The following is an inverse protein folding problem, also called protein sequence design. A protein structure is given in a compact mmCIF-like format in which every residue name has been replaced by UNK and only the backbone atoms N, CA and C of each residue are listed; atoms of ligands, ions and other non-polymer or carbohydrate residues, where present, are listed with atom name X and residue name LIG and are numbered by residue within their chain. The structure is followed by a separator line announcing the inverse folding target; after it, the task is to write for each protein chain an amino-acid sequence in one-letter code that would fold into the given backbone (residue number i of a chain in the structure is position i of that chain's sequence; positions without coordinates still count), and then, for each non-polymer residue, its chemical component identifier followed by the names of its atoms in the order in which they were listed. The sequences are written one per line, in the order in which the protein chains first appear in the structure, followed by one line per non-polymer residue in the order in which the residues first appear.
data_IF_092602058767
#
_entry.id   IF_092602058767
#
_cell.length_a   1.000
_cell.length_b   1.000
_cell.length_c   1.000
_cell.angle_alpha   90.00
_cell.angle_beta   90.00
_cell.angle_gamma   90.00
#
_symmetry.space_group_name_H-M   'P 1'
#
loop_
_entity.id
_entity.type
_entity.pdbx_description
1 polymer ?
#
# COMPACT_ATOMS: atom_id res chain seq x y z
N UNK A 1 -14.27 -10.48 -12.07
CA UNK A 1 -12.95 -11.18 -11.58
C UNK A 1 -11.89 -11.00 -12.03
N UNK A 2 -11.03 -9.81 -11.67
CA UNK A 2 -10.12 -9.17 -12.24
C UNK A 2 -9.19 -9.30 -12.01
N UNK A 3 -8.34 -10.98 -12.02
CA UNK A 3 -7.04 -11.14 -11.70
C UNK A 3 -6.03 -10.53 -12.60
N UNK A 4 -5.42 -9.07 -11.79
CA UNK A 4 -4.02 -8.73 -12.45
C UNK A 4 -3.03 -9.76 -12.65
N UNK A 5 -2.61 -9.88 -14.15
CA UNK A 5 -1.21 -11.23 -14.11
C UNK A 5 -0.08 -10.13 -13.18
N UNK A 6 0.29 -11.07 -12.44
CA UNK A 6 2.20 -10.83 -11.82
C UNK A 6 2.56 -9.86 -12.26
N UNK A 7 2.88 -9.42 -13.71
CA UNK A 7 3.65 -8.29 -14.25
C UNK A 7 2.62 -7.03 -14.05
N UNK A 8 1.69 -6.65 -14.18
CA UNK A 8 1.12 -5.93 -13.41
C UNK A 8 0.73 -5.62 -12.18
N UNK A 9 0.69 -6.12 -11.77
CA UNK A 9 0.82 -6.44 -10.22
C UNK A 9 2.43 -5.70 -9.65
N UNK A 10 3.52 -6.18 -10.15
CA UNK A 10 4.95 -5.82 -10.22
C UNK A 10 5.37 -4.36 -10.56
N UNK A 11 4.53 -4.06 -12.05
CA UNK A 11 4.79 -2.47 -12.12
C UNK A 11 3.51 -1.30 -11.15
N UNK A 12 3.20 -2.19 -10.83
CA UNK A 12 1.99 -1.08 -9.22
C UNK A 12 2.82 -1.30 -8.21
N UNK A 13 3.79 -2.06 -7.78
CA UNK A 13 4.79 -2.38 -7.03
C UNK A 13 5.86 -1.94 -6.70
N UNK A 14 6.76 -1.59 -7.91
CA UNK A 14 7.56 -0.99 -8.43
C UNK A 14 7.38 0.62 -8.46
N UNK A 15 6.02 0.54 -8.59
CA UNK A 15 5.88 2.46 -8.56
C UNK A 15 5.61 2.93 -7.42
N UNK A 16 5.49 2.39 -6.31
CA UNK A 16 5.14 2.14 -4.68
C UNK A 16 6.29 2.06 -3.71
N UNK A 17 7.10 0.75 -3.90
CA UNK A 17 8.57 0.26 -3.58
C UNK A 17 9.62 1.10 -4.00
N UNK A 18 10.29 2.47 -3.56
CA UNK A 18 10.83 3.05 -3.83
C UNK A 18 12.62 2.50 -3.77
N UNK A 19 12.13 1.50 -2.59
CA UNK A 19 13.59 0.96 -2.44
C UNK A 19 14.34 -0.12 -3.58
N UNK A 20 13.17 -0.56 -4.34
CA UNK A 20 13.35 -1.86 -5.08
C UNK A 20 13.96 -2.92 -4.67
N UNK A 21 13.05 -3.48 -3.53
CA UNK A 21 13.52 -4.90 -2.42
C UNK A 21 12.52 -5.36 -2.56
N UNK A 22 11.48 -5.40 -3.05
CA UNK A 22 10.02 -6.23 -3.66
C UNK A 22 9.23 -6.17 -2.27
N UNK A 23 9.64 -5.15 -1.32
CA UNK A 23 8.82 -5.11 0.13
C UNK A 23 8.44 -3.61 -0.15
N UNK A 24 7.21 -3.59 0.34
CA UNK A 24 6.18 -2.21 0.90
C UNK A 24 6.43 -1.98 2.21
N UNK A 25 7.46 -1.51 3.35
CA UNK A 25 7.43 -0.86 4.49
C UNK A 25 6.46 0.29 4.87
N UNK A 26 5.85 -0.66 5.97
CA UNK A 26 4.68 0.45 6.59
C UNK A 26 4.84 2.11 6.36
N UNK A 27 6.23 2.63 6.49
CA UNK A 27 6.31 3.90 6.12
C UNK A 27 6.72 4.14 4.63
N UNK A 28 6.85 3.54 3.89
CA UNK A 28 6.81 3.81 2.53
C UNK A 28 5.50 3.90 2.15
N UNK A 29 4.44 2.91 2.30
CA UNK A 29 3.47 2.85 1.85
C UNK A 29 2.16 4.20 2.71
N UNK A 30 2.72 4.29 3.76
CA UNK A 30 2.38 5.84 4.50
C UNK A 30 2.75 6.71 3.81
N UNK A 31 3.94 6.88 3.37
CA UNK A 31 4.40 8.33 2.95
C UNK A 31 4.18 8.72 1.41
N UNK A 32 2.70 6.94 1.15
CA UNK A 32 2.41 7.60 -0.43
C UNK A 32 1.00 7.56 -0.22
N UNK A 33 0.55 6.72 0.77
CA UNK A 33 -0.51 7.17 0.64
C UNK A 33 -1.48 8.13 1.58
N UNK A 34 -0.66 8.43 2.59
CA UNK A 34 -0.90 10.09 3.39
C UNK A 34 -1.27 11.05 2.35
N UNK A 35 -0.05 11.63 1.52
CA UNK A 35 -0.09 12.72 0.54
C UNK A 35 -1.16 12.48 -0.13
N UNK A 36 -1.20 11.19 -1.40
CA UNK A 36 -2.12 10.87 -2.17
C UNK A 36 -3.85 11.34 -1.68
N UNK A 37 -4.37 10.70 -0.19
CA UNK A 37 -5.30 10.86 0.05
C UNK A 37 -5.79 12.31 0.40
N UNK A 38 -4.64 13.32 1.02
CA UNK A 38 -4.99 14.48 1.06
C UNK A 38 -4.77 15.39 -0.02
N UNK A 39 -4.01 15.02 -1.19
CA UNK A 39 -4.85 15.87 -2.57
C UNK A 39 -5.46 15.56 -2.85
N UNK A 40 -6.52 14.42 -2.41
CA UNK A 40 -8.14 14.01 -2.66
C UNK A 40 -9.03 14.57 -1.81
N UNK A 41 -8.12 15.57 -0.25
CA UNK A 41 -9.58 16.35 -0.17
C UNK A 41 -9.32 15.62 1.14
N UNK A 42 -9.24 14.70 1.74
CA UNK A 42 -9.04 13.84 2.95
C UNK A 42 -8.03 14.60 3.96
N UNK A 43 -8.85 14.26 4.95
CA UNK A 43 -7.91 15.10 6.43
C UNK A 43 -7.06 13.97 6.51
N UNK A 44 -5.65 14.70 6.60
CA UNK A 44 -4.24 13.66 7.19
C UNK A 44 -4.77 12.69 8.54
N UNK A 45 -5.30 13.06 9.28
CA UNK A 45 -5.73 12.39 10.48
C UNK A 45 -6.60 10.87 9.94
N UNK A 46 -7.87 11.29 9.19
CA UNK A 46 -8.44 10.57 8.24
C UNK A 46 -7.32 9.27 7.32
N UNK A 47 -6.62 9.67 6.42
CA UNK A 47 -5.61 8.94 6.10
C UNK A 47 -4.84 8.28 6.85
N UNK A 48 -4.15 8.89 7.51
CA UNK A 48 -3.37 7.79 8.94
C UNK A 48 -4.47 7.21 8.85
N UNK A 49 -5.71 7.04 9.59
CA UNK A 49 -6.51 6.27 10.32
C UNK A 49 -6.53 4.62 9.43
N UNK A 50 -6.73 5.23 8.04
CA UNK A 50 -7.73 4.42 6.92
C UNK A 50 -5.91 3.61 6.63
N UNK A 51 -5.06 4.30 6.56
CA UNK A 51 -3.66 3.87 6.33
C UNK A 51 -3.25 2.41 7.56
N UNK A 52 -3.41 3.30 8.65
CA UNK A 52 -3.53 1.95 9.88
C UNK A 52 -3.96 0.87 9.53
N UNK A 53 -5.77 0.99 9.48
CA UNK A 53 -6.18 0.42 8.93
C UNK A 53 -6.09 -1.18 8.14
N UNK A 54 -5.19 -0.29 6.78
CA UNK A 54 -4.76 -0.94 5.74
C UNK A 54 -3.37 -1.84 5.87
N UNK A 55 -2.45 -1.34 6.37
CA UNK A 55 -1.55 -2.29 6.66
C UNK A 55 -2.01 -3.04 8.19
N UNK A 56 -2.61 -2.80 8.74
CA UNK A 56 -3.48 -4.41 9.86
C UNK A 56 -3.74 -5.37 9.21
N UNK A 57 -4.34 -5.01 7.71
CA UNK A 57 -4.79 -5.97 6.79
C UNK A 57 -4.07 -6.55 5.76
N UNK A 58 -2.80 -6.02 5.26
CA UNK A 58 -2.09 -6.50 4.87
C UNK A 58 -1.22 -7.03 5.40
N UNK A 59 -0.16 -6.50 6.31
CA UNK A 59 0.63 -6.99 7.60
C UNK A 59 0.43 -7.90 8.46
N UNK A 60 -0.15 -9.18 7.76
CA UNK A 60 -0.50 -10.18 8.40
C UNK A 60 0.69 -11.01 9.82
N UNK A 61 1.65 -10.82 9.35
CA UNK A 61 2.94 -11.10 9.80
C UNK A 61 3.28 -10.47 11.05
N UNK A 62 2.53 -9.22 10.72
CA UNK A 62 3.48 -7.94 11.71
C UNK A 62 4.89 -7.21 11.63
N UNK A 63 5.39 -7.80 10.70
CA UNK A 63 6.67 -7.37 10.39
C UNK A 63 7.18 -5.67 10.25
N UNK A 64 5.83 -5.11 9.73
CA UNK A 64 6.34 -3.98 9.31
C UNK A 64 6.61 -3.80 7.89
N UNK A 65 6.08 -4.95 7.46
CA UNK A 65 6.63 -5.16 5.97
C UNK A 65 5.81 -5.85 5.27
N UNK A 66 4.97 -5.45 3.95
CA UNK A 66 4.22 -5.63 2.80
C UNK A 66 4.75 -6.60 1.77
N UNK A 67 4.92 -7.85 1.77
CA UNK A 67 5.51 -8.54 0.84
C UNK A 67 4.37 -8.49 -0.35
N UNK A 68 5.23 -8.67 -1.78
CA UNK A 68 3.95 -9.22 -3.05
C UNK A 68 3.55 -10.28 -3.10
N UNK A 69 3.32 -11.21 -1.93
CA UNK A 69 2.68 -12.19 -1.62
C UNK A 69 1.31 -11.98 -1.01
N UNK A 70 1.29 -10.63 -0.30
CA UNK A 70 -0.25 -10.00 0.57
C UNK A 70 -0.25 -9.44 -0.65
N UNK A 71 -1.26 -9.66 -1.25
CA UNK A 71 -1.62 -9.57 -2.45
C UNK A 71 -2.81 -8.05 -2.24
N UNK A 72 -1.88 -7.07 -2.75
CA UNK A 72 -2.41 -5.69 -2.14
C UNK A 72 -3.51 -5.31 -3.21
N UNK A 73 -4.78 -6.23 -2.38
CA UNK A 73 -6.02 -5.44 -3.02
C UNK A 73 -6.25 -3.67 -2.17
N UNK A 74 -5.69 -2.75 -2.46
CA UNK A 74 -6.01 -1.77 -2.15
C UNK A 74 -6.98 -1.77 -3.45
N UNK A 75 -8.62 -1.50 -3.10
CA UNK A 75 -9.57 -1.12 -3.87
C UNK A 75 -9.27 0.71 -4.08
N UNK A 76 -8.77 1.19 -5.07
CA UNK A 76 -9.06 2.10 -5.23
C UNK A 76 -10.19 2.48 -5.72
N UNK A 77 -11.54 2.39 -4.64
CA UNK A 77 -12.63 3.19 -4.73
C UNK A 77 -12.90 4.53 -6.07
#
# INVERSE_FOLDING_TARGET
MTSLSDDQLEKEFDKIDKSKDKTITVEELRKYYVPMQKMLGMSPQLAEVEIDGLIKRLDTNHDGNITFEGKINILFF
#
